data_IF_050238088209
#
_entry.id   IF_050238088209
#
_cell.length_a   1.000
_cell.length_b   1.000
_cell.length_c   1.000
_cell.angle_alpha   90.00
_cell.angle_beta   90.00
_cell.angle_gamma   90.00
#
_symmetry.space_group_name_H-M   'P 1'
#
loop_
_entity.id
_entity.type
_entity.pdbx_description
1 polymer ?
#
# COMPACT_ATOMS: atom_id res chain seq x y z
N UNK A 1 -0.24 4.42 -7.88
CA UNK A 1 -1.93 4.83 -8.11
C UNK A 1 -2.03 5.79 -8.47
N UNK A 2 -2.61 6.14 -9.60
CA UNK A 2 -3.14 7.28 -10.36
C UNK A 2 -4.43 7.47 -9.88
N UNK A 3 -5.24 8.24 -9.87
CA UNK A 3 -7.04 8.47 -9.59
C UNK A 3 -7.20 9.55 -10.98
N UNK A 4 -8.66 9.08 -11.04
CA UNK A 4 -8.86 10.18 -12.11
C UNK A 4 -10.53 10.33 -11.65
N UNK A 5 -10.62 11.30 -11.40
CA UNK A 5 -12.17 12.32 -11.36
C UNK A 5 -13.40 11.85 -12.33
N UNK A 6 -13.92 10.77 -12.32
CA UNK A 6 -14.62 11.34 -14.09
C UNK A 6 -16.09 12.38 -13.90
N UNK A 7 -16.16 12.60 -12.58
CA UNK A 7 -17.32 13.33 -12.50
C UNK A 7 -17.24 14.67 -12.71
N UNK A 8 -16.07 15.40 -12.26
CA UNK A 8 -15.43 16.51 -12.30
C UNK A 8 -14.36 17.25 -13.28
N UNK A 9 -14.18 16.30 -13.90
CA UNK A 9 -13.41 16.18 -15.15
C UNK A 9 -13.77 16.55 -16.22
N UNK A 10 -12.99 17.62 -16.93
CA UNK A 10 -13.71 18.20 -18.55
C UNK A 10 -13.14 16.99 -19.61
N UNK A 11 -12.24 15.83 -18.90
CA UNK A 11 -10.77 15.65 -20.03
C UNK A 11 -11.47 14.11 -19.97
N UNK A 12 -11.81 12.89 -21.20
CA UNK A 12 -11.74 11.85 -20.79
C UNK A 12 -10.67 10.75 -20.42
N UNK A 13 -11.36 9.79 -19.15
CA UNK A 13 -10.53 9.14 -18.77
C UNK A 13 -9.47 8.51 -19.78
N UNK A 14 -9.57 8.19 -20.67
CA UNK A 14 -9.00 7.70 -21.81
C UNK A 14 -7.42 8.75 -22.58
N UNK A 15 -8.06 9.90 -22.48
CA UNK A 15 -7.16 10.85 -22.98
C UNK A 15 -6.18 11.45 -22.06
N UNK A 16 -6.63 11.34 -20.62
CA UNK A 16 -5.69 11.73 -19.20
C UNK A 16 -4.84 10.18 -19.22
N UNK A 17 -5.45 8.82 -19.29
CA UNK A 17 -4.42 7.83 -19.26
C UNK A 17 -3.68 8.08 -20.76
N UNK A 18 -3.67 8.16 -21.52
CA UNK A 18 -2.51 8.37 -22.68
C UNK A 18 -1.35 9.69 -22.09
N UNK A 19 -2.15 10.61 -21.56
CA UNK A 19 -0.83 11.40 -21.20
C UNK A 19 -0.20 11.27 -19.58
N UNK A 20 -0.90 10.31 -18.98
CA UNK A 20 -0.07 10.11 -18.05
C UNK A 20 1.41 8.60 -18.43
N UNK A 21 0.62 7.69 -19.79
CA UNK A 21 1.07 6.85 -20.25
C UNK A 21 2.90 7.93 -20.70
N UNK A 22 2.56 8.97 -21.79
CA UNK A 22 3.46 9.51 -21.82
C UNK A 22 4.69 10.17 -21.38
N UNK A 23 4.23 10.75 -19.90
CA UNK A 23 4.63 11.38 -18.86
C UNK A 23 5.41 9.96 -18.16
N UNK A 24 5.06 8.66 -18.23
CA UNK A 24 5.73 7.75 -17.53
C UNK A 24 7.15 7.37 -18.51
N UNK A 25 6.70 7.27 -20.08
CA UNK A 25 7.94 7.19 -20.58
C UNK A 25 8.56 8.45 -21.10
N UNK A 26 8.51 9.37 -20.62
CA UNK A 26 9.51 10.67 -20.88
C UNK A 26 10.30 10.62 -19.35
N UNK A 27 9.86 9.83 -18.28
CA UNK A 27 10.20 9.85 -16.75
C UNK A 27 11.39 9.03 -17.25
N UNK A 28 11.12 7.58 -17.36
CA UNK A 28 11.80 6.48 -17.65
C UNK A 28 12.81 6.92 -18.58
N UNK A 29 12.83 7.48 -19.85
CA UNK A 29 13.82 7.60 -20.74
C UNK A 29 14.61 9.05 -20.48
N UNK A 30 14.23 10.02 -18.87
CA UNK A 30 15.48 10.75 -18.94
C UNK A 30 16.48 10.06 -17.79
N UNK A 31 15.41 8.90 -16.97
CA UNK A 31 16.01 8.36 -15.99
C UNK A 31 17.25 7.63 -15.96
N UNK A 32 18.09 6.92 -17.10
CA UNK A 32 19.10 5.86 -17.52
C UNK A 32 20.19 5.92 -16.47
N UNK A 33 19.99 7.11 -15.51
CA UNK A 33 21.33 7.46 -14.72
C UNK A 33 20.96 7.71 -13.29
N UNK A 34 19.67 8.83 -12.98
CA UNK A 34 19.05 9.17 -11.91
C UNK A 34 17.82 9.29 -11.36
N UNK A 35 17.16 8.89 -11.96
CA UNK A 35 15.83 8.24 -10.70
C UNK A 35 15.20 6.77 -11.10
N UNK A 36 14.73 6.53 -10.13
CA UNK A 36 13.88 5.26 -9.60
C UNK A 36 13.19 5.14 -10.63
N UNK A 37 13.90 3.42 -11.00
CA UNK A 37 12.36 2.86 -12.21
C UNK A 37 10.68 3.21 -11.78
N UNK A 38 9.80 3.86 -12.19
CA UNK A 38 8.23 3.67 -12.34
C UNK A 38 7.97 2.40 -11.76
N UNK A 39 7.20 1.47 -11.23
CA UNK A 39 6.63 0.18 -10.97
C UNK A 39 5.44 0.56 -10.46
N UNK A 40 4.52 0.19 -12.11
CA UNK A 40 2.89 0.11 -12.16
C UNK A 40 2.33 -1.05 -11.60
N UNK A 41 2.80 -2.22 -11.07
CA UNK A 41 2.36 -3.67 -10.84
C UNK A 41 1.58 -3.19 -9.91
N UNK A 42 1.78 -2.26 -8.84
CA UNK A 42 0.94 -2.25 -7.65
C UNK A 42 0.07 -1.53 -7.74
N UNK A 43 -1.36 -1.71 -8.41
CA UNK A 43 -2.46 -1.48 -9.17
C UNK A 43 -3.93 -1.68 -8.53
N UNK A 44 -4.95 -1.58 -8.61
CA UNK A 44 -5.81 -2.33 -8.61
C UNK A 44 -6.24 -2.61 -10.20
N UNK A 45 -6.62 -3.77 -10.21
CA UNK A 45 -6.69 -4.78 -11.00
C UNK A 45 -8.53 -4.60 -11.54
N UNK A 46 -8.83 -3.94 -12.24
CA UNK A 46 -9.64 -3.84 -12.85
C UNK A 46 -10.37 -4.68 -14.34
N UNK A 47 -9.49 -5.31 -14.40
CA UNK A 47 -9.50 -6.18 -16.10
C UNK A 47 -9.56 -4.93 -17.07
N UNK A 48 -9.05 -4.28 -16.94
CA UNK A 48 -8.31 -3.20 -17.92
C UNK A 48 -7.44 -2.69 -18.23
N UNK A 49 -6.59 -2.58 -19.42
CA UNK A 49 -5.73 -1.72 -19.78
C UNK A 49 -5.45 -0.43 -18.95
N UNK A 50 -5.79 0.27 -17.97
CA UNK A 50 -5.86 1.58 -18.25
C UNK A 50 -4.71 2.08 -16.25
N UNK A 51 -4.01 2.24 -16.79
CA UNK A 51 -2.82 2.44 -15.86
C UNK A 51 -3.83 3.49 -14.67
N UNK A 52 -4.26 4.40 -14.98
CA UNK A 52 -5.51 5.39 -14.21
C UNK A 52 -6.31 4.46 -13.82
N UNK A 53 -6.86 5.05 -12.53
CA UNK A 53 -8.40 4.41 -12.01
C UNK A 53 -9.21 5.70 -11.04
N UNK A 54 -10.81 5.34 -11.73
CA UNK A 54 -11.77 6.16 -11.28
C UNK A 54 -11.55 6.02 -9.72
N UNK A 55 -11.44 7.08 -9.21
CA UNK A 55 -11.68 7.46 -7.96
C UNK A 55 -12.81 6.62 -6.87
N UNK A 56 -13.69 6.92 -7.97
CA UNK A 56 -15.22 6.05 -7.10
C UNK A 56 -14.78 4.29 -7.44
N UNK A 57 -14.57 3.70 -8.74
CA UNK A 57 -14.74 2.41 -8.77
C UNK A 57 -13.38 1.86 -7.58
N UNK A 58 -12.22 2.52 -7.88
CA UNK A 58 -11.28 2.69 -6.78
C UNK A 58 -11.85 1.97 -4.98
N UNK A 59 -12.98 3.34 -4.62
CA UNK A 59 -13.36 3.25 -3.25
C UNK A 59 -13.86 1.99 -3.31
N UNK A 60 -15.19 1.44 -4.35
CA UNK A 60 -15.99 0.73 -4.43
C UNK A 60 -14.94 -0.76 -4.27
N UNK A 61 -14.04 -0.98 -4.66
CA UNK A 61 -13.17 -2.01 -5.22
C UNK A 61 -12.43 -2.39 -3.90
N UNK A 62 -11.72 -1.39 -2.85
CA UNK A 62 -11.21 -1.25 -1.94
C UNK A 62 -11.75 -1.58 -0.83
N UNK A 63 -13.21 -1.77 -0.64
CA UNK A 63 -14.31 -1.35 0.07
C UNK A 63 -14.66 -2.76 0.34
N UNK A 64 -14.72 -3.59 -1.14
CA UNK A 64 -15.64 -4.70 -1.10
C UNK A 64 -14.81 -5.77 -1.65
N UNK A 65 -13.32 -5.45 -1.90
CA UNK A 65 -12.66 -6.90 -2.70
C UNK A 65 -10.93 -6.63 -2.24
N UNK A 66 -10.96 -5.44 -1.58
CA UNK A 66 -9.48 -4.93 -1.69
C UNK A 66 -8.45 -5.96 -0.57
N UNK A 67 -7.31 -6.44 -1.08
CA UNK A 67 -6.22 -7.69 -0.70
C UNK A 67 -5.17 -6.73 0.65
N UNK A 68 -5.01 -7.82 1.42
CA UNK A 68 -4.17 -7.18 2.26
C UNK A 68 -2.57 -6.62 2.15
N UNK A 69 -2.40 -7.25 0.72
CA UNK A 69 -1.04 -6.38 0.01
C UNK A 69 -1.10 -4.79 -0.52
N UNK A 70 -2.19 -4.87 -0.68
CA UNK A 70 -2.52 -3.35 -0.85
C UNK A 70 -3.21 -2.40 0.19
N UNK A 71 -3.44 -2.85 1.08
CA UNK A 71 -3.56 -2.33 2.34
C UNK A 71 -1.91 -2.33 3.13
N UNK A 72 -1.29 -2.49 3.23
CA UNK A 72 -0.03 -2.53 3.25
C UNK A 72 0.87 -1.54 2.31
N UNK A 73 0.65 -1.48 1.02
CA UNK A 73 0.45 -0.40 0.21
C UNK A 73 0.43 0.90 0.51
N UNK A 74 -1.02 0.89 1.02
CA UNK A 74 -1.56 2.59 1.22
C UNK A 74 -0.70 2.83 2.48
N UNK A 75 -0.70 1.73 3.92
CA UNK A 75 -0.02 2.24 4.83
C UNK A 75 1.58 2.78 4.59
N UNK A 76 2.19 2.62 3.81
CA UNK A 76 3.15 3.11 2.78
C UNK A 76 3.37 4.15 1.97
N UNK A 77 1.74 4.22 1.46
CA UNK A 77 1.79 5.59 0.61
C UNK A 77 2.02 7.17 0.79
N UNK A 78 2.22 7.65 0.00
CA UNK A 78 2.36 9.12 -0.03
C UNK A 78 1.50 9.96 -1.07
N UNK A 79 0.82 11.08 -0.86
CA UNK A 79 0.38 12.08 -1.66
C UNK A 79 1.78 12.80 -2.56
N UNK A 80 1.38 12.46 -3.81
CA UNK A 80 2.53 12.99 -4.53
C UNK A 80 2.34 14.56 -5.14
N UNK A 81 1.09 14.40 -5.90
CA UNK A 81 0.67 15.54 -6.91
C UNK A 81 -0.74 15.70 -6.92
N UNK A 82 -1.53 16.63 -7.06
CA UNK A 82 -2.74 16.59 -7.81
C UNK A 82 -3.45 17.08 -6.71
N UNK A 83 -5.04 17.42 -6.81
CA UNK A 83 -5.90 17.64 -5.33
C UNK A 83 -5.96 16.50 -3.89
N UNK A 84 -5.40 17.66 -3.21
CA UNK A 84 -4.95 16.99 -1.78
C UNK A 84 -6.29 16.83 -1.26
N UNK A 85 -7.04 17.89 -1.47
CA UNK A 85 -8.32 17.21 -0.84
C UNK A 85 -9.03 16.15 -1.29
N UNK A 86 -9.29 15.25 -2.57
CA UNK A 86 -9.50 15.07 -3.04
C UNK A 86 -8.57 13.25 -2.40
N UNK A 87 -7.48 13.74 -2.68
CA UNK A 87 -6.30 12.40 -1.38
C UNK A 87 -7.47 12.07 0.04
N UNK A 88 -7.44 13.12 0.93
CA UNK A 88 -8.03 13.19 2.32
C UNK A 88 -9.56 12.38 2.29
N UNK A 89 -10.11 12.84 1.03
CA UNK A 89 -11.43 12.22 1.21
C UNK A 89 -11.44 11.07 0.48
N UNK A 90 -10.90 10.59 -0.34
CA UNK A 90 -10.54 8.90 -0.81
C UNK A 90 -9.98 8.70 1.13
N UNK A 91 -8.81 8.50 0.89
CA UNK A 91 -8.80 7.99 2.44
C UNK A 91 -9.73 7.57 3.23
N UNK A 92 -10.58 8.56 3.90
CA UNK A 92 -11.17 8.81 4.73
C UNK A 92 -12.09 7.90 3.85
N UNK A 93 -12.66 7.47 2.61
CA UNK A 93 -13.78 6.81 2.04
C UNK A 93 -13.35 5.35 2.30
N UNK A 94 -12.33 4.83 1.86
CA UNK A 94 -11.24 3.64 2.23
C UNK A 94 -11.12 3.22 3.41
N UNK A 95 -11.14 4.05 5.17
CA UNK A 95 -10.61 3.75 6.37
C UNK A 95 -10.85 2.51 6.59
N UNK A 96 -11.78 2.01 6.45
CA UNK A 96 -12.62 0.99 7.05
C UNK A 96 -11.43 -0.55 6.45
N UNK A 97 -11.26 -0.21 5.42
CA UNK A 97 -10.17 -0.98 4.58
C UNK A 97 -9.23 -0.79 5.39
N UNK A 98 -8.67 0.08 5.32
CA UNK A 98 -7.13 0.34 5.45
C UNK A 98 -7.08 0.03 7.65
N UNK A 99 -8.03 0.32 7.98
CA UNK A 99 -7.92 -0.15 9.60
C UNK A 99 -8.64 -0.63 9.70
N UNK A 100 -8.42 -1.98 9.46
CA UNK A 100 -9.67 -2.99 10.03
C UNK A 100 -9.76 -3.75 11.83
N UNK A 101 -10.55 -3.31 12.46
CA UNK A 101 -10.94 -3.79 13.62
C UNK A 101 -10.69 -5.27 14.14
N UNK A 102 -11.13 -6.14 13.43
CA UNK A 102 -11.27 -7.52 13.45
C UNK A 102 -10.93 -8.26 12.47
N UNK A 103 -9.97 -9.45 12.35
CA UNK A 103 -9.70 -10.73 11.77
C UNK A 103 -10.14 -11.60 12.05
N UNK A 104 -10.65 -12.63 10.73
CA UNK A 104 -11.03 -14.10 11.30
C UNK A 104 -9.70 -14.66 11.14
N UNK A 105 -9.49 -15.78 11.25
CA UNK A 105 -8.52 -16.98 11.11
C UNK A 105 -7.83 -17.28 9.92
N UNK A 106 -8.52 -17.01 8.58
CA UNK A 106 -8.09 -16.79 7.76
C UNK A 106 -7.73 -15.42 6.90
N UNK A 107 -8.23 -14.66 7.09
CA UNK A 107 -7.23 -13.23 6.70
C UNK A 107 -6.09 -13.34 7.61
N UNK A 108 -5.71 -13.70 9.12
CA UNK A 108 -4.41 -13.91 9.01
C UNK A 108 -3.53 -14.52 8.88
N UNK A 109 -3.81 -15.75 8.57
CA UNK A 109 -2.88 -16.83 7.28
C UNK A 109 -2.51 -16.16 5.84
N UNK A 110 -3.35 -15.59 5.90
CA UNK A 110 -3.06 -14.83 4.40
C UNK A 110 -2.26 -13.95 4.34
N UNK A 111 -2.49 -12.85 5.68
CA UNK A 111 -1.38 -11.93 6.25
C UNK A 111 0.03 -12.40 6.37
N UNK A 112 0.16 -13.36 7.26
CA UNK A 112 1.33 -14.44 7.45
C UNK A 112 2.28 -14.52 6.37
N UNK A 113 1.76 -15.25 4.99
CA UNK A 113 1.80 -15.45 3.56
C UNK A 113 2.35 -14.73 3.26
N UNK A 114 1.67 -13.13 3.00
CA UNK A 114 2.81 -12.59 2.50
C UNK A 114 4.23 -12.07 3.05
N UNK A 115 3.89 -12.39 4.33
CA UNK A 115 5.64 -12.26 4.80
C UNK A 115 6.49 -13.80 4.75
N UNK A 116 5.87 -14.30 4.57
CA UNK A 116 6.87 -15.74 4.96
C UNK A 116 7.50 -16.34 3.06
N UNK A 117 6.64 -15.93 2.07
CA UNK A 117 7.31 -16.54 0.44
C UNK A 117 8.37 -15.96 0.06
N UNK A 118 9.56 -15.46 0.94
CA UNK A 118 10.73 -14.95 0.59
C UNK A 118 12.09 -15.91 0.62
N UNK A 119 11.93 -17.14 1.26
CA UNK A 119 13.25 -17.93 1.72
C UNK A 119 13.87 -19.09 0.56
N UNK A 120 13.34 -18.57 -0.90
CA UNK A 120 14.21 -19.78 -1.75
C UNK A 120 15.66 -18.79 -2.53
N UNK A 121 16.55 -17.99 -1.09
CA UNK A 121 17.75 -17.63 -2.34
C UNK A 121 19.00 -18.15 -1.46
N UNK A 122 19.59 -18.92 -2.56
CA UNK A 122 20.58 -19.06 -1.92
C UNK A 122 21.90 -18.52 -2.09
N UNK A 123 21.63 -17.17 -2.48
CA UNK A 123 23.05 -16.17 -2.31
C UNK A 123 22.84 -15.19 -0.70
N UNK A 124 23.31 -14.86 -0.01
CA UNK A 124 23.16 -14.25 1.20
C UNK A 124 22.87 -12.73 0.62
N UNK A 125 21.89 -12.08 0.68
CA UNK A 125 21.32 -10.77 0.19
C UNK A 125 20.90 -10.42 1.91
N UNK A 126 21.43 -9.07 1.85
CA UNK A 126 21.60 -8.76 3.34
C UNK A 126 20.15 -8.06 3.27
N UNK A 127 19.23 -7.43 1.86
CA UNK A 127 18.15 -7.02 1.95
C UNK A 127 16.84 -8.36 2.49
N UNK A 128 17.25 -9.42 1.26
CA UNK A 128 15.83 -10.51 1.42
C UNK A 128 15.91 -11.51 2.03
N UNK A 129 17.54 -11.89 2.52
CA UNK A 129 17.26 -13.42 3.33
C UNK A 129 16.77 -12.99 4.80
N UNK A 130 16.61 -14.65 5.36
CA UNK A 130 15.88 -14.32 7.11
C UNK A 130 17.12 -13.74 7.92
N UNK A 131 16.07 -13.28 8.41
CA UNK A 131 16.52 -12.36 9.44
C UNK A 131 17.50 -10.82 9.39
N UNK A 132 17.33 -10.90 8.31
CA UNK A 132 17.67 -9.49 7.57
C UNK A 132 17.09 -8.17 7.98
N UNK A 133 17.22 -7.52 7.03
CA UNK A 133 16.38 -5.82 7.03
C UNK A 133 14.90 -6.01 6.57
N UNK A 134 14.48 -6.95 5.27
CA UNK A 134 13.25 -7.36 4.92
C UNK A 134 12.51 -8.04 6.01
N UNK A 135 13.15 -8.63 6.92
CA UNK A 135 12.74 -9.79 7.79
C UNK A 135 12.14 -9.04 9.10
N UNK A 136 12.92 -7.74 9.68
CA UNK A 136 12.05 -6.88 10.52
C UNK A 136 11.48 -6.37 10.63
N UNK A 137 11.83 -5.74 8.74
CA UNK A 137 10.37 -4.43 8.69
C UNK A 137 9.01 -5.36 8.42
N UNK A 138 9.16 -6.61 8.15
CA UNK A 138 7.54 -7.61 7.87
C UNK A 138 6.95 -7.48 9.44
N UNK A 139 8.21 -8.10 10.06
CA UNK A 139 7.42 -7.98 12.04
C UNK A 139 6.52 -6.43 12.04
N UNK A 140 7.40 -5.54 11.65
CA UNK A 140 6.97 -4.30 12.28
C UNK A 140 5.12 -4.18 11.31
N UNK A 141 5.18 -4.50 10.47
CA UNK A 141 4.71 -4.33 9.06
C UNK A 141 3.27 -4.99 9.32
N UNK A 142 3.47 -6.73 9.89
CA UNK A 142 2.53 -7.54 9.86
C UNK A 142 1.70 -7.04 11.42
N UNK A 143 2.44 -6.35 12.22
CA UNK A 143 1.74 -5.75 13.65
C UNK A 143 0.84 -4.64 13.45
N UNK A 144 1.66 -4.13 12.09
CA UNK A 144 0.54 -2.57 11.90
C UNK A 144 -0.79 -3.37 11.06
N UNK A 145 -0.15 -3.89 10.02
CA UNK A 145 -1.92 -4.59 9.41
C UNK A 145 -2.78 -4.78 10.25
N UNK A 146 -2.29 -5.79 11.90
CA UNK A 146 -3.59 -6.42 12.34
C UNK A 146 -3.96 -5.39 13.80
N UNK A 147 -2.73 -4.68 14.25
CA UNK A 147 -3.47 -3.85 15.50
C UNK A 147 -3.87 -2.20 15.05
N UNK A 148 -3.46 -1.77 13.83
CA UNK A 148 -3.72 -0.30 13.66
C UNK A 148 -5.09 -0.25 13.43
N UNK A 149 -5.82 -0.96 13.64
CA UNK A 149 -7.57 -0.77 13.39
C UNK A 149 -7.59 -0.28 15.32
N UNK A 150 -7.28 -0.97 15.91
CA UNK A 150 -7.69 -0.68 17.21
C UNK A 150 -6.68 0.28 18.25
N UNK A 151 -5.26 0.31 17.51
CA UNK A 151 -4.41 1.03 18.47
C UNK A 151 -3.98 2.36 17.64
N UNK A 152 -4.35 3.35 17.73
CA UNK A 152 -4.37 4.92 16.64
C UNK A 152 -2.63 4.94 16.49
N UNK A 153 -1.83 4.64 17.75
CA UNK A 153 -0.36 5.39 17.29
C UNK A 153 0.24 4.08 16.03
N UNK A 154 -0.70 3.24 15.82
CA UNK A 154 0.00 2.43 14.79
C UNK A 154 -0.30 2.54 13.47
N UNK A 155 -1.26 3.90 12.94
CA UNK A 155 -1.47 4.20 12.26
C UNK A 155 -0.06 5.30 11.27
N UNK A 156 0.82 5.16 12.24
CA UNK A 156 2.04 5.67 11.97
C UNK A 156 2.68 5.29 10.18
N UNK A 157 2.99 6.20 9.29
CA UNK A 157 3.84 5.55 8.32
C UNK A 157 5.29 5.37 8.26
N UNK A 158 5.84 6.16 9.34
CA UNK A 158 7.54 6.58 9.67
C UNK A 158 7.77 4.75 10.25
N UNK A 159 8.44 4.33 9.58
CA UNK A 159 8.99 2.69 10.26
C UNK A 159 9.46 2.87 11.57
N UNK A 160 10.41 3.69 11.42
CA UNK A 160 10.94 4.05 13.19
C UNK A 160 9.69 4.33 14.04
N UNK A 161 9.31 5.40 14.24
CA UNK A 161 8.62 5.79 14.46
C UNK A 161 7.51 4.70 15.00
N UNK A 162 6.97 4.11 13.89
CA UNK A 162 6.02 2.76 14.22
C UNK A 162 6.99 1.82 15.15
N UNK A 163 7.69 1.49 15.14
CA UNK A 163 9.00 0.33 15.91
C UNK A 163 8.87 0.97 17.53
N UNK A 164 9.01 2.26 17.66
CA UNK A 164 8.97 3.34 18.77
C UNK A 164 7.51 2.44 19.62
N UNK A 165 6.58 2.82 18.65
CA UNK A 165 5.02 2.73 19.33
C UNK A 165 4.63 1.35 19.54
N UNK A 166 5.10 0.10 18.55
CA UNK A 166 5.02 -1.35 18.75
C UNK A 166 5.42 -1.55 20.22
N UNK A 167 6.65 -0.79 20.61
CA UNK A 167 7.26 -1.53 21.71
C UNK A 167 6.78 -0.89 22.83
N UNK A 168 5.91 0.12 23.31
CA UNK A 168 4.98 1.08 23.81
C UNK A 168 3.62 0.10 24.44
N UNK A 169 3.51 -1.11 23.26
CA UNK A 169 2.74 -1.54 23.10
C UNK A 169 2.28 -3.01 23.27
N UNK A 170 3.88 -3.86 24.10
CA UNK A 170 4.24 -4.83 23.86
C UNK A 170 3.42 -5.80 24.29
N UNK A 171 2.73 -5.45 26.10
CA UNK A 171 1.71 -5.98 26.61
C UNK A 171 0.93 -6.41 25.73
N UNK A 172 -0.02 -5.18 24.84
CA UNK A 172 -1.05 -5.94 23.98
C UNK A 172 -1.18 -6.92 23.45
N UNK A 173 0.30 -6.88 22.63
CA UNK A 173 0.96 -7.72 21.21
C UNK A 173 0.90 -9.33 21.59
N UNK A 174 1.58 -9.32 23.02
CA UNK A 174 2.05 -10.51 23.74
C UNK A 174 0.91 -11.33 24.57
N UNK A 175 -0.27 -10.93 24.15
CA UNK A 175 -1.59 -11.36 25.43
C UNK A 175 -2.12 -12.33 24.35
N UNK A 176 -2.10 -11.92 22.99
CA UNK A 176 -3.57 -12.62 21.98
C UNK A 176 -2.60 -14.03 20.99
N UNK A 177 -1.72 -14.49 21.87
CA UNK A 177 -1.29 -16.00 21.44
C UNK A 177 -2.56 -17.08 21.82
#
# INVERSE_FOLDING_TARGET
IIFYDSKNSPVKIEDFNKSIKRLISDISNVSDNFFHKIDLRLRPDFGNSLIVSDIEQAIDYYTSVGRNWERLAFHRSNFLCGDIQKYFSFKDAIKSFLFRRSFDYYAIDEIKKLFTSSNDQKKLDIKNSYGFIRSCENIIHFNQLIWSGKIDSLKERNIHKLFINLQSHENIISHDD
#
